data_IF_505997518155
#
_entry.id   IF_505997518155
#
_cell.length_a   1.000
_cell.length_b   1.000
_cell.length_c   1.000
_cell.angle_alpha   90.00
_cell.angle_beta   90.00
_cell.angle_gamma   90.00
#
_symmetry.space_group_name_H-M   'P 1'
#
loop_
_entity.id
_entity.type
_entity.pdbx_description
1 polymer ?
#
# COMPACT_ATOMS: atom_id res chain seq x y z
N UNK A 1 -24.10 83.89 -17.63
CA UNK A 1 -24.96 82.43 -18.38
C UNK A 1 -24.77 81.29 -17.76
N UNK A 2 -25.57 80.78 -17.59
CA UNK A 2 -25.68 79.50 -17.34
C UNK A 2 -24.89 78.28 -16.76
N UNK A 3 -25.71 76.98 -16.03
CA UNK A 3 -25.22 76.54 -14.93
C UNK A 3 -24.49 74.96 -14.50
N UNK A 4 -24.83 74.91 -13.40
CA UNK A 4 -25.08 73.79 -12.92
C UNK A 4 -24.15 72.35 -12.68
N UNK A 5 -24.07 72.32 -11.00
CA UNK A 5 -23.44 71.39 -10.14
C UNK A 5 -23.94 69.90 -11.13
N UNK A 6 -22.86 68.87 -10.89
CA UNK A 6 -23.44 67.46 -10.57
C UNK A 6 -22.83 67.09 -9.15
N UNK A 7 -23.81 65.79 -8.92
CA UNK A 7 -23.39 65.11 -7.82
C UNK A 7 -23.53 63.72 -8.06
N UNK A 8 -22.28 63.24 -7.98
CA UNK A 8 -21.40 61.62 -8.27
C UNK A 8 -22.05 61.26 -7.02
N UNK A 9 -23.23 60.50 -6.54
CA UNK A 9 -23.42 59.41 -5.64
C UNK A 9 -22.61 58.45 -5.77
N UNK A 10 -22.35 57.90 -4.82
CA UNK A 10 -22.54 56.19 -4.53
C UNK A 10 -21.05 55.47 -4.83
N UNK A 11 -20.61 54.50 -3.93
CA UNK A 11 -20.23 52.99 -3.66
C UNK A 11 -19.50 52.65 -2.95
N UNK A 12 -19.62 52.67 -1.80
CA UNK A 12 -19.76 50.93 -0.71
C UNK A 12 -18.76 50.34 -1.07
N UNK A 13 -17.72 50.28 0.05
CA UNK A 13 -17.04 48.92 0.08
C UNK A 13 -16.87 47.84 -1.30
N UNK A 14 -15.74 47.63 -1.74
CA UNK A 14 -15.60 46.43 -2.54
C UNK A 14 -14.25 45.16 -1.47
N UNK A 15 -15.19 44.98 0.01
CA UNK A 15 -14.71 44.00 0.20
C UNK A 15 -14.15 42.97 -0.30
N UNK A 16 -12.77 42.52 -0.04
CA UNK A 16 -12.17 41.18 0.20
C UNK A 16 -12.63 39.91 -0.07
N UNK A 17 -12.20 39.22 -1.44
CA UNK A 17 -12.14 38.38 -2.15
C UNK A 17 -11.03 37.59 -2.08
N UNK A 18 -10.69 37.10 -0.89
CA UNK A 18 -8.82 36.25 -0.86
C UNK A 18 -9.92 34.49 -0.89
N UNK A 19 -10.04 34.15 -1.85
CA UNK A 19 -10.41 33.07 -2.49
C UNK A 19 -9.51 31.92 -1.91
N UNK A 20 -9.31 31.51 -0.80
CA UNK A 20 -8.46 30.63 -0.33
C UNK A 20 -9.04 29.07 -0.57
N UNK A 21 -8.41 28.58 -1.93
CA UNK A 21 -8.73 27.63 -2.41
C UNK A 21 -7.95 26.88 -1.61
N UNK A 22 -8.85 25.69 -0.65
CA UNK A 22 -7.79 25.03 0.17
C UNK A 22 -7.96 23.53 -0.98
N UNK A 23 -6.58 23.20 -1.63
CA UNK A 23 -6.43 22.28 -2.27
C UNK A 23 -6.52 21.15 -0.74
N UNK A 24 -7.29 19.85 -1.29
CA UNK A 24 -7.34 18.87 -0.28
C UNK A 24 -6.27 18.10 -0.81
N UNK A 25 -5.32 17.80 0.07
CA UNK A 25 -4.29 16.69 -0.09
C UNK A 25 -4.55 15.60 0.52
N UNK A 26 -5.12 14.82 -0.30
CA UNK A 26 -5.20 13.57 0.33
C UNK A 26 -4.23 12.45 0.27
N UNK A 27 -4.28 12.06 1.77
CA UNK A 27 -2.90 11.47 2.08
C UNK A 27 -3.18 10.35 1.36
N UNK A 28 -1.78 9.96 0.67
CA UNK A 28 -1.59 8.88 -0.24
C UNK A 28 -0.80 8.18 0.27
N UNK A 29 -1.42 7.42 1.29
CA UNK A 29 -0.63 6.16 1.96
C UNK A 29 -0.32 5.39 1.28
N UNK A 30 0.91 5.57 1.39
CA UNK A 30 2.17 4.56 -0.31
C UNK A 30 2.20 3.17 0.68
N UNK A 31 2.32 3.15 1.86
CA UNK A 31 3.04 1.77 2.53
C UNK A 31 1.75 1.09 3.04
N UNK A 32 1.24 0.66 3.06
CA UNK A 32 -0.25 -0.54 4.06
C UNK A 32 0.86 -1.08 4.83
N UNK A 33 0.82 -0.51 6.08
CA UNK A 33 1.14 -1.62 7.11
C UNK A 33 0.21 -2.21 7.86
N UNK A 34 0.39 -3.47 7.71
CA UNK A 34 -0.73 -4.56 8.25
C UNK A 34 -0.43 -5.17 9.25
N UNK A 35 -1.11 -5.28 10.31
CA UNK A 35 -0.71 -6.14 11.89
C UNK A 35 -1.71 -6.44 12.05
N UNK A 36 -1.16 -8.43 12.88
CA UNK A 36 -1.97 -9.32 13.08
C UNK A 36 -0.84 -9.70 14.67
N UNK A 37 -1.72 -9.28 16.31
CA UNK A 37 -1.73 -9.84 17.31
C UNK A 37 0.20 -8.86 17.16
N UNK A 38 1.35 -9.60 17.41
CA UNK A 38 2.61 -8.90 17.37
C UNK A 38 3.59 -9.21 16.50
N UNK A 39 2.46 -8.93 15.25
CA UNK A 39 3.66 -8.98 13.83
C UNK A 39 2.93 -8.35 13.18
N UNK A 40 3.95 -7.12 12.25
CA UNK A 40 3.29 -6.08 11.25
C UNK A 40 3.85 -6.29 10.03
N UNK A 41 4.07 -6.33 8.98
CA UNK A 41 4.17 -6.12 8.02
C UNK A 41 3.99 -5.20 6.78
N UNK A 42 5.03 -4.48 6.72
CA UNK A 42 4.95 -3.53 5.13
C UNK A 42 5.43 -4.18 3.82
N UNK A 43 3.87 -4.14 3.30
CA UNK A 43 4.27 -5.13 1.62
C UNK A 43 5.10 -4.14 1.08
N UNK A 44 5.67 -4.13 -0.38
CA UNK A 44 6.39 -3.03 -0.84
C UNK A 44 6.13 -3.89 -2.51
N UNK A 45 6.19 -3.21 -3.52
CA UNK A 45 6.06 -4.16 -4.77
C UNK A 45 7.18 -3.55 -6.29
N UNK A 46 8.02 -3.70 -6.30
CA UNK A 46 8.85 -2.86 -7.08
C UNK A 46 8.24 -3.00 -8.55
N UNK A 47 8.99 -1.62 -9.24
CA UNK A 47 9.68 -0.40 -8.82
C UNK A 47 8.70 0.67 -8.10
N UNK A 48 7.18 0.47 -7.92
CA UNK A 48 6.37 1.77 -7.81
C UNK A 48 5.33 1.59 -7.38
N UNK A 49 5.25 -0.01 -6.30
CA UNK A 49 3.67 -0.52 -5.69
C UNK A 49 2.41 -0.60 -6.51
N UNK A 50 2.72 -0.43 -7.57
CA UNK A 50 1.60 -0.68 -9.13
C UNK A 50 2.07 -1.81 -10.03
N UNK A 51 1.95 -3.40 -10.07
CA UNK A 51 2.44 -4.00 -10.83
C UNK A 51 1.64 -3.93 -11.65
N UNK A 52 2.55 -4.50 -13.40
CA UNK A 52 1.65 -4.15 -14.64
C UNK A 52 1.55 -5.69 -14.69
N UNK A 53 0.17 -6.09 -15.12
CA UNK A 53 0.12 -7.35 -15.77
C UNK A 53 0.92 -7.75 -16.68
N UNK A 54 0.99 -9.15 -16.34
CA UNK A 54 2.07 -9.74 -17.67
C UNK A 54 3.44 -9.43 -17.05
N UNK A 55 3.99 -8.88 -16.44
CA UNK A 55 5.31 -8.21 -16.22
C UNK A 55 5.94 -9.08 -14.79
N UNK A 56 6.98 -9.68 -14.95
CA UNK A 56 7.41 -9.77 -13.06
C UNK A 56 7.63 -8.28 -12.73
N UNK A 57 7.00 -8.86 -11.45
CA UNK A 57 7.09 -7.89 -10.02
C UNK A 57 8.08 -8.54 -9.09
N UNK A 58 9.03 -7.44 -8.17
CA UNK A 58 9.50 -8.14 -7.42
C UNK A 58 8.69 -8.12 -5.84
N UNK A 59 7.95 -8.37 -5.07
CA UNK A 59 7.03 -8.15 -4.02
C UNK A 59 8.10 -8.86 -2.59
N UNK A 60 8.23 -7.98 -1.94
CA UNK A 60 8.90 -8.06 -0.82
C UNK A 60 8.32 -7.38 0.83
N UNK A 61 7.92 -8.21 1.70
CA UNK A 61 7.18 -7.89 2.96
C UNK A 61 8.41 -7.43 4.19
N UNK A 62 8.49 -6.48 4.84
CA UNK A 62 9.23 -5.70 5.50
C UNK A 62 8.39 -6.51 7.37
N UNK A 63 8.77 -7.79 7.53
CA UNK A 63 8.01 -8.08 8.92
C UNK A 63 8.90 -7.67 10.25
N UNK A 64 8.25 -6.69 11.35
CA UNK A 64 8.21 -6.57 12.36
C UNK A 64 7.43 -7.11 13.74
N UNK A 65 7.88 -7.19 14.64
CA UNK A 65 7.08 -7.70 15.86
C UNK A 65 7.38 -6.85 16.35
N UNK A 66 6.09 -6.33 17.37
CA UNK A 66 6.11 -5.22 18.54
C UNK A 66 7.25 -4.28 19.05
N UNK A 67 7.48 -3.36 19.10
CA UNK A 67 8.33 -2.37 19.44
C UNK A 67 9.60 -2.23 18.40
N UNK A 68 8.92 -2.70 16.88
CA UNK A 68 10.08 -2.70 15.75
C UNK A 68 10.89 -3.57 15.67
N UNK A 69 11.07 -4.77 16.14
CA UNK A 69 12.31 -5.35 15.92
C UNK A 69 12.12 -6.12 14.76
N UNK A 70 13.03 -6.13 13.74
CA UNK A 70 13.00 -6.99 12.37
C UNK A 70 12.28 -8.38 12.99
N UNK A 71 11.64 -9.09 11.84
CA UNK A 71 11.30 -10.66 11.80
C UNK A 71 11.89 -11.36 10.15
N UNK A 72 12.62 -11.91 10.88
CA UNK A 72 13.66 -12.18 10.07
C UNK A 72 12.88 -13.39 8.55
N UNK A 73 13.11 -13.71 7.62
CA UNK A 73 11.96 -15.12 6.80
C UNK A 73 13.05 -16.36 7.45
N UNK A 74 14.10 -16.29 8.29
CA UNK A 74 14.47 -17.44 8.46
C UNK A 74 14.12 -17.87 10.07
N UNK A 75 13.52 -17.49 10.98
CA UNK A 75 12.37 -17.39 11.94
C UNK A 75 10.98 -17.64 11.60
N UNK A 76 10.63 -17.09 10.18
CA UNK A 76 8.98 -17.92 9.87
C UNK A 76 8.76 -18.94 8.86
N UNK A 77 7.75 -19.62 9.24
CA UNK A 77 7.73 -20.43 8.98
C UNK A 77 5.79 -19.97 7.33
N UNK A 78 6.49 -18.81 6.36
CA UNK A 78 5.52 -17.94 5.84
C UNK A 78 5.47 -18.49 5.15
N UNK A 79 4.07 -18.68 4.54
CA UNK A 79 3.68 -18.82 3.59
C UNK A 79 2.11 -17.19 2.98
N UNK A 80 2.69 -17.55 1.29
CA UNK A 80 2.23 -16.47 0.33
C UNK A 80 1.10 -16.71 -0.84
N UNK A 81 -0.11 -16.22 -0.70
CA UNK A 81 -1.24 -17.00 -1.22
C UNK A 81 -1.60 -15.77 -1.63
N UNK A 82 -1.68 -15.60 -3.31
CA UNK A 82 -2.49 -14.84 -3.98
C UNK A 82 -3.41 -14.96 -4.74
N UNK A 83 -4.88 -13.76 -4.86
CA UNK A 83 -6.44 -14.51 -4.61
C UNK A 83 -6.81 -13.36 -5.43
N UNK A 84 -7.36 -13.41 -6.96
CA UNK A 84 -7.72 -12.10 -7.33
C UNK A 84 -9.34 -11.29 -7.03
N UNK A 85 -9.66 -10.59 -7.26
CA UNK A 85 -11.04 -10.12 -6.47
C UNK A 85 -11.62 -9.47 -7.71
N UNK A 86 -13.40 -9.74 -7.64
CA UNK A 86 -13.42 -10.81 -6.40
C UNK A 86 -13.25 -12.30 -6.63
N UNK A 87 -13.22 -12.71 -5.37
CA UNK A 87 -13.39 -14.48 -5.65
C UNK A 87 -14.39 -14.81 -4.62
N UNK A 88 -14.67 -15.46 -4.93
CA UNK A 88 -16.01 -16.97 -4.23
C UNK A 88 -15.45 -17.31 -2.99
N UNK A 89 -15.85 -16.66 -1.91
CA UNK A 89 -15.61 -18.08 -0.73
C UNK A 89 -15.09 -19.20 -0.42
N UNK A 90 -13.68 -19.18 -0.35
CA UNK A 90 -13.51 -20.83 -0.62
C UNK A 90 -12.85 -21.03 -1.44
N UNK A 91 -12.61 -19.86 -2.54
CA UNK A 91 -11.65 -20.39 -3.58
C UNK A 91 -10.22 -20.83 -3.78
N UNK A 92 -10.00 -21.59 -4.30
CA UNK A 92 -8.35 -21.60 -4.12
C UNK A 92 -7.54 -20.28 -4.81
N UNK A 93 -6.39 -20.04 -4.01
CA UNK A 93 -5.26 -18.74 -4.60
C UNK A 93 -4.91 -19.16 -5.51
N UNK A 94 -5.10 -17.99 -6.42
CA UNK A 94 -4.39 -18.09 -7.72
C UNK A 94 -3.19 -18.41 -8.08
N UNK A 95 -1.89 -18.19 -7.14
CA UNK A 95 -1.08 -18.15 -7.02
C UNK A 95 -0.65 -18.77 -5.52
N UNK A 96 0.88 -19.74 -5.41
CA UNK A 96 1.19 -19.93 -4.50
C UNK A 96 2.36 -19.65 -4.27
N UNK A 97 3.39 -18.48 -4.07
CA UNK A 97 4.72 -18.33 -4.75
C UNK A 97 5.40 -18.72 -3.73
N UNK A 98 6.88 -19.07 -3.78
CA UNK A 98 7.67 -19.91 -2.72
C UNK A 98 8.81 -18.19 -2.27
N UNK A 99 8.83 -18.09 -1.07
CA UNK A 99 9.08 -17.19 -0.64
C UNK A 99 10.93 -17.54 -0.50
N UNK A 100 11.85 -16.36 -0.35
CA UNK A 100 13.20 -16.43 -0.62
C UNK A 100 13.28 -15.05 0.55
N UNK A 101 14.39 -14.91 0.77
CA UNK A 101 14.87 -13.94 1.93
C UNK A 101 16.21 -13.10 1.17
N UNK A 102 15.70 -11.64 1.22
CA UNK A 102 16.73 -10.86 0.40
C UNK A 102 16.93 -9.95 1.13
N UNK A 103 18.01 -8.68 0.98
CA UNK A 103 18.38 -7.75 1.90
C UNK A 103 17.89 -7.04 0.77
N UNK A 104 17.51 -5.23 0.74
CA UNK A 104 17.29 -4.52 0.11
C UNK A 104 16.79 -3.25 1.02
N UNK A 105 17.01 -1.58 0.79
CA UNK A 105 16.79 -0.49 1.26
C UNK A 105 16.86 -0.93 2.95
N UNK A 106 17.83 -1.69 3.64
CA UNK A 106 18.43 -1.47 4.42
C UNK A 106 17.70 -2.62 5.75
N UNK A 107 16.51 -3.37 5.48
CA UNK A 107 16.26 -4.32 5.45
C UNK A 107 17.18 -5.96 5.76
N UNK A 108 17.18 -6.96 6.00
CA UNK A 108 17.38 -8.10 5.89
C UNK A 108 16.73 -9.22 6.34
N UNK A 109 16.91 -10.51 5.34
CA UNK A 109 16.72 -11.42 5.49
C UNK A 109 14.91 -11.24 5.28
N UNK A 110 14.45 -10.39 4.19
CA UNK A 110 13.12 -10.13 4.46
C UNK A 110 12.30 -11.00 3.30
N UNK A 111 10.95 -12.04 3.48
CA UNK A 111 10.36 -12.50 2.97
C UNK A 111 10.11 -11.92 1.38
N UNK A 112 9.94 -12.38 0.16
CA UNK A 112 10.44 -12.18 -1.01
C UNK A 112 9.67 -13.12 -2.22
N UNK A 113 9.07 -12.75 -3.04
CA UNK A 113 9.11 -13.50 -4.36
C UNK A 113 9.14 -12.62 -5.99
N UNK A 114 8.91 -12.90 -6.82
CA UNK A 114 8.84 -12.60 -8.10
C UNK A 114 6.92 -12.72 -8.36
N UNK A 115 6.47 -12.32 -8.97
CA UNK A 115 5.14 -12.50 -9.45
C UNK A 115 4.82 -11.87 -10.37
N UNK A 116 3.98 -12.66 -11.67
CA UNK A 116 3.59 -12.12 -13.01
C UNK A 116 2.37 -12.31 -12.64
N UNK A 117 1.16 -10.36 -12.15
CA UNK A 117 0.27 -11.17 -12.53
C UNK A 117 -0.54 -11.29 -13.64
N UNK A 118 -1.10 -12.48 -14.13
CA UNK A 118 -1.93 -13.08 -15.18
C UNK A 118 -2.56 -11.70 -16.00
N UNK A 119 -3.87 -10.68 -15.04
CA UNK A 119 -4.45 -9.87 -15.50
C UNK A 119 -4.00 -8.31 -14.81
N UNK A 120 -5.10 -7.44 -15.61
CA UNK A 120 -5.57 -6.13 -14.57
C UNK A 120 -6.22 -6.36 -13.42
N UNK A 121 -6.54 -5.78 -12.76
CA UNK A 121 -7.63 -5.81 -11.39
C UNK A 121 -6.83 -5.49 -9.62
N UNK A 122 -7.79 -5.71 -9.18
CA UNK A 122 -7.81 -6.15 -7.79
C UNK A 122 -7.27 -7.33 -7.44
N UNK A 123 -6.50 -7.73 -6.38
CA UNK A 123 -5.74 -9.07 -5.96
C UNK A 123 -5.46 -8.72 -4.24
N UNK A 124 -5.88 -9.29 -4.08
CA UNK A 124 -5.61 -10.03 -2.32
C UNK A 124 -4.03 -10.46 -2.15
N UNK A 125 -3.17 -10.78 -1.68
CA UNK A 125 -2.08 -10.84 -1.09
C UNK A 125 -2.07 -11.63 0.27
N UNK A 126 -2.48 -12.53 0.90
CA UNK A 126 -2.75 -13.02 1.98
C UNK A 126 -1.02 -13.58 2.62
N UNK A 127 -0.56 -12.84 3.60
CA UNK A 127 0.36 -13.66 4.39
C UNK A 127 -0.02 -14.72 5.54
N UNK A 128 0.62 -15.85 5.41
CA UNK A 128 0.60 -16.20 6.99
C UNK A 128 1.60 -16.72 7.13
N UNK A 129 1.17 -16.58 8.52
CA UNK A 129 3.11 -16.96 9.71
C UNK A 129 2.96 -17.81 10.72
N UNK A 130 3.27 -18.90 11.00
CA UNK A 130 3.77 -19.19 12.33
C UNK A 130 5.28 -19.69 12.46
N UNK A 131 5.98 -19.51 13.97
CA UNK A 131 7.20 -19.29 14.20
C UNK A 131 7.91 -20.55 14.10
N UNK A 132 9.11 -20.63 13.72
CA UNK A 132 10.22 -21.60 13.72
C UNK A 132 10.46 -22.20 15.04
N UNK A 133 10.78 -23.19 14.97
CA UNK A 133 11.76 -23.73 16.50
C UNK A 133 12.57 -22.43 16.94
N UNK A 134 12.35 -22.26 18.25
CA UNK A 134 13.56 -21.08 18.70
C UNK A 134 13.32 -19.58 18.36
N UNK A 135 11.92 -19.73 17.47
CA UNK A 135 11.44 -17.87 17.48
C UNK A 135 10.39 -18.07 18.30
N UNK A 136 9.95 -16.36 18.45
CA UNK A 136 8.85 -16.26 19.92
C UNK A 136 8.03 -15.56 19.19
N UNK A 137 7.04 -15.58 18.61
CA UNK A 137 6.10 -14.59 17.88
C UNK A 137 4.45 -15.28 18.00
N UNK A 138 3.42 -14.59 17.82
CA UNK A 138 2.20 -15.65 17.60
C UNK A 138 2.21 -16.14 16.18
N UNK A 139 1.43 -17.39 15.87
CA UNK A 139 0.56 -17.09 14.49
C UNK A 139 0.06 -16.03 13.88
N UNK A 140 0.10 -15.80 12.53
CA UNK A 140 -0.37 -14.50 12.15
C UNK A 140 -1.49 -14.58 10.90
N UNK A 141 -1.64 -13.94 10.23
CA UNK A 141 -2.77 -13.91 8.91
C UNK A 141 -2.75 -12.28 8.72
N UNK A 142 -2.17 -11.86 7.56
CA UNK A 142 -2.14 -10.80 7.23
C UNK A 142 -2.50 -9.99 5.36
N UNK A 143 -3.50 -9.23 5.44
CA UNK A 143 -4.01 -9.39 3.89
C UNK A 143 -3.78 -7.70 3.45
N UNK A 144 -3.13 -7.83 2.16
CA UNK A 144 -3.02 -6.67 1.17
C UNK A 144 -3.50 -6.72 0.43
N UNK A 145 -4.64 -5.65 -0.06
CA UNK A 145 -5.12 -5.40 -1.63
C UNK A 145 -4.21 -4.96 -2.29
N UNK A 146 -4.24 -5.12 -3.36
CA UNK A 146 -3.36 -4.81 -4.36
C UNK A 146 -3.99 -4.22 -5.64
N UNK A 147 -3.46 -3.42 -6.38
CA UNK A 147 -4.10 -2.90 -7.58
C UNK A 147 -3.41 -3.08 -8.94
N UNK A 148 -3.48 -3.96 -9.89
CA UNK A 148 -2.89 -4.23 -10.73
C UNK A 148 -3.25 -3.37 -11.98
N UNK A 149 -2.46 -2.74 -12.59
CA UNK A 149 -2.40 -2.41 -13.69
C UNK A 149 -2.07 -2.79 -15.24
N UNK A 150 -2.97 -1.84 -16.32
CA UNK A 150 -2.55 -3.20 -17.74
C UNK A 150 -0.97 -2.02 -17.71
N UNK A 151 -0.74 -3.39 -18.70
CA UNK A 151 1.06 -3.33 -19.45
C UNK A 151 0.72 -1.86 -20.67
N UNK A 152 1.33 -1.12 -20.75
CA UNK A 152 0.66 -0.01 -21.83
C UNK A 152 1.95 -0.70 -23.30
#
# INVERSE_FOLDING_TARGET
MFPLTSPGKNTKWLLLGLLAATVAISPVSAHKVQISGDVGATLHIEPDDTPLAGKAALIWLALTRKGGQALPLQQCNCQLSVYSEPSAKHSPPLLKPELKAISTQGYKDIPSTVITFPKPGAYQLELIGKPKAGASFKPFVLSFNVTVASAK
#
